data_IF_458326508486
#
_entry.id   IF_458326508486
#
_cell.length_a   1.000
_cell.length_b   1.000
_cell.length_c   1.000
_cell.angle_alpha   90.00
_cell.angle_beta   90.00
_cell.angle_gamma   90.00
#
_symmetry.space_group_name_H-M   'P 1'
#
loop_
_entity.id
_entity.type
_entity.pdbx_description
1 polymer ?
#
# COMPACT_ATOMS: atom_id res chain seq x y z
N UNK A 1 -15.22 12.40 -23.96
CA UNK A 1 -14.82 11.56 -24.44
C UNK A 1 -13.02 10.94 -23.68
N UNK A 2 -12.93 9.99 -22.92
CA UNK A 2 -11.62 9.91 -22.26
C UNK A 2 -10.62 10.14 -23.28
N UNK A 3 -9.49 10.25 -22.38
CA UNK A 3 -8.12 10.54 -23.37
C UNK A 3 -7.82 8.92 -23.95
N UNK A 4 -7.12 8.60 -24.99
CA UNK A 4 -6.54 7.50 -25.37
C UNK A 4 -5.77 6.91 -24.55
N UNK A 5 -5.64 5.49 -24.44
CA UNK A 5 -4.60 4.72 -23.89
C UNK A 5 -2.99 4.49 -24.38
N UNK A 6 -2.36 4.87 -24.32
CA UNK A 6 -1.16 5.49 -25.05
C UNK A 6 -0.53 3.42 -24.98
N UNK A 7 0.77 3.06 -25.52
CA UNK A 7 1.25 1.92 -25.33
C UNK A 7 2.52 2.34 -23.90
N UNK A 8 2.71 2.98 -23.60
CA UNK A 8 3.24 3.33 -22.20
C UNK A 8 2.52 3.14 -20.84
N UNK A 9 0.63 3.26 -21.13
CA UNK A 9 0.09 2.99 -20.47
C UNK A 9 -0.28 1.58 -20.14
N UNK A 10 -0.23 0.72 -21.28
CA UNK A 10 -0.08 -0.80 -21.70
C UNK A 10 0.74 -1.69 -20.62
N UNK A 11 1.99 -0.85 -20.75
CA UNK A 11 3.21 -1.45 -20.64
C UNK A 11 3.48 -1.05 -18.94
N UNK A 12 2.70 0.04 -18.51
CA UNK A 12 2.54 0.13 -16.88
C UNK A 12 1.49 -1.04 -16.74
N UNK A 13 0.54 -0.94 -16.89
CA UNK A 13 -0.71 -1.96 -16.39
C UNK A 13 -0.55 -3.24 -16.30
N UNK A 14 -0.24 -4.03 -17.23
CA UNK A 14 0.85 -5.23 -18.04
C UNK A 14 2.08 -5.25 -16.58
N UNK A 15 2.94 -4.61 -16.23
CA UNK A 15 3.93 -4.65 -15.16
C UNK A 15 3.59 -4.79 -13.96
N UNK A 16 2.27 -3.98 -13.43
CA UNK A 16 1.50 -3.86 -12.26
C UNK A 16 0.78 -5.51 -12.09
N UNK A 17 -0.24 -5.84 -13.06
CA UNK A 17 -1.02 -7.03 -13.26
C UNK A 17 0.14 -8.50 -12.89
N UNK A 18 1.33 -7.96 -13.36
CA UNK A 18 2.14 -9.42 -12.95
C UNK A 18 3.06 -8.91 -11.83
N UNK A 19 3.22 -8.05 -10.67
CA UNK A 19 3.30 -7.62 -10.07
C UNK A 19 2.48 -8.33 -8.72
N UNK A 20 1.39 -7.94 -8.73
CA UNK A 20 -0.07 -7.91 -8.06
C UNK A 20 -0.41 -6.33 -7.33
N UNK A 21 0.90 -5.85 -6.71
CA UNK A 21 0.83 -4.72 -6.16
C UNK A 21 2.31 -4.26 -5.93
N UNK A 22 2.20 -3.01 -6.25
CA UNK A 22 4.07 -2.44 -6.20
C UNK A 22 3.64 -0.89 -5.34
N UNK A 23 4.92 -0.58 -4.59
CA UNK A 23 4.77 0.80 -3.45
C UNK A 23 4.92 1.61 -4.91
N UNK A 24 4.84 3.00 -4.04
CA UNK A 24 4.69 4.52 -4.76
C UNK A 24 6.32 4.82 -5.56
N UNK A 25 6.85 4.75 -5.03
CA UNK A 25 8.35 4.31 -5.11
C UNK A 25 8.79 3.72 -6.67
N UNK A 26 8.11 2.32 -6.69
CA UNK A 26 7.98 1.57 -7.90
C UNK A 26 7.19 1.85 -8.66
N UNK A 27 5.70 3.11 -8.51
CA UNK A 27 4.80 3.19 -9.42
C UNK A 27 5.49 4.34 -10.30
N UNK A 28 6.64 5.08 -9.57
CA UNK A 28 7.12 6.07 -10.01
C UNK A 28 8.11 6.32 -10.46
N UNK A 29 8.81 5.03 -10.61
CA UNK A 29 9.94 4.74 -11.08
C UNK A 29 9.15 4.02 -12.66
N UNK A 30 8.37 3.29 -12.49
CA UNK A 30 8.03 2.19 -13.71
C UNK A 30 7.59 3.58 -14.81
N UNK A 31 6.25 4.34 -14.25
CA UNK A 31 5.83 5.58 -14.95
C UNK A 31 7.05 6.35 -16.00
N UNK A 32 7.75 6.60 -15.06
CA UNK A 32 9.44 6.77 -15.99
C UNK A 32 9.94 6.33 -16.66
N UNK A 33 10.01 5.01 -16.68
CA UNK A 33 10.24 3.80 -17.51
C UNK A 33 10.02 3.72 -18.38
N UNK A 34 8.27 3.41 -18.00
CA UNK A 34 7.54 3.26 -19.44
C UNK A 34 7.34 4.78 -20.28
N UNK A 35 7.22 5.90 -20.02
CA UNK A 35 7.00 6.66 -20.63
C UNK A 35 8.50 7.09 -21.72
N UNK A 36 10.03 6.76 -20.81
CA UNK A 36 11.13 7.14 -22.07
C UNK A 36 10.93 5.75 -22.72
N UNK A 37 10.60 4.55 -22.89
CA UNK A 37 10.36 3.40 -23.95
C UNK A 37 9.42 4.01 -24.72
N UNK A 38 8.57 4.41 -24.46
CA UNK A 38 7.52 4.32 -25.70
C UNK A 38 7.43 5.87 -25.96
N UNK A 39 8.53 6.93 -25.91
CA UNK A 39 8.90 8.22 -25.87
C UNK A 39 7.12 8.81 -25.20
N UNK A 40 6.78 8.94 -24.49
CA UNK A 40 5.25 9.64 -24.18
C UNK A 40 6.04 10.57 -23.34
N UNK A 41 5.68 11.88 -23.45
CA UNK A 41 5.61 12.74 -22.15
C UNK A 41 5.94 12.62 -20.62
N UNK A 42 6.66 12.45 -20.16
CA UNK A 42 7.17 11.97 -18.69
C UNK A 42 7.33 13.36 -18.05
N UNK A 43 6.45 13.34 -16.49
CA UNK A 43 6.52 14.16 -15.71
C UNK A 43 6.06 13.59 -14.00
N UNK A 44 7.49 13.97 -13.33
CA UNK A 44 7.18 13.25 -12.16
C UNK A 44 6.48 13.27 -11.24
N UNK A 45 5.53 14.60 -11.48
CA UNK A 45 4.20 14.74 -10.78
C UNK A 45 2.99 14.30 -11.10
N UNK A 46 2.67 13.61 -12.34
CA UNK A 46 1.64 13.46 -12.82
C UNK A 46 1.15 11.96 -13.12
N UNK A 47 1.97 11.31 -12.23
CA UNK A 47 1.79 9.71 -12.04
C UNK A 47 0.09 9.74 -11.85
N UNK A 48 -0.99 10.55 -11.09
CA UNK A 48 -2.01 10.51 -10.75
C UNK A 48 -3.14 10.49 -12.13
N UNK A 49 -2.55 11.95 -13.20
CA UNK A 49 -3.11 12.10 -14.01
C UNK A 49 -2.98 10.70 -14.65
N UNK A 50 -1.77 10.10 -14.93
CA UNK A 50 -1.63 9.06 -15.78
C UNK A 50 -2.10 7.61 -15.34
N UNK A 51 -2.48 7.51 -14.48
CA UNK A 51 -3.20 6.43 -13.95
C UNK A 51 -4.97 6.38 -14.02
N UNK A 52 -5.64 7.95 -13.80
CA UNK A 52 -6.69 8.61 -14.11
C UNK A 52 -6.96 8.18 -15.54
N UNK A 53 -6.00 8.44 -16.91
CA UNK A 53 -6.36 7.54 -17.98
C UNK A 53 -6.82 6.25 -18.07
N UNK A 54 -6.02 5.54 -17.16
CA UNK A 54 -5.88 4.46 -17.29
C UNK A 54 -7.03 3.57 -16.94
N UNK A 55 -7.35 4.46 -15.82
CA UNK A 55 -8.69 4.18 -14.74
C UNK A 55 -9.95 4.33 -15.74
N UNK A 56 -10.11 5.54 -16.42
CA UNK A 56 -11.54 5.59 -17.04
C UNK A 56 -11.47 4.77 -18.45
N UNK A 57 -10.28 4.00 -18.97
CA UNK A 57 -10.37 3.19 -19.83
C UNK A 57 -10.37 1.88 -19.46
N UNK A 58 -10.32 1.41 -18.06
CA UNK A 58 -10.33 0.17 -17.50
C UNK A 58 -11.69 0.24 -17.02
N UNK A 59 -12.83 1.56 -16.63
CA UNK A 59 -14.15 1.27 -15.79
C UNK A 59 -15.16 0.85 -17.14
N UNK A 60 -15.09 0.32 -17.98
CA UNK A 60 -16.06 -0.18 -19.01
C UNK A 60 -16.30 -1.86 -18.72
N UNK A 61 -14.77 -2.33 -18.04
CA UNK A 61 -14.53 -3.79 -17.43
C UNK A 61 -14.58 -3.47 -15.87
N UNK A 62 -15.15 -2.89 -15.22
CA UNK A 62 -15.45 -2.36 -13.62
C UNK A 62 -13.75 -2.82 -13.04
N UNK A 63 -12.95 -2.22 -13.72
CA UNK A 63 -11.72 -2.29 -13.34
C UNK A 63 -11.04 -1.30 -12.74
N UNK A 64 -10.10 -0.89 -12.59
CA UNK A 64 -9.43 0.52 -11.67
C UNK A 64 -7.84 -0.19 -11.25
N UNK A 65 -7.11 0.93 -10.94
CA UNK A 65 -5.62 1.05 -10.38
C UNK A 65 -6.04 1.74 -9.09
N UNK A 66 -6.02 1.50 -7.76
CA UNK A 66 -6.41 1.65 -6.38
C UNK A 66 -5.26 2.20 -5.90
N UNK A 67 -5.03 3.60 -5.10
CA UNK A 67 -4.28 3.37 -3.82
C UNK A 67 -4.46 2.96 -2.60
N UNK A 68 -3.84 2.72 -2.04
CA UNK A 68 -4.25 2.09 -0.42
C UNK A 68 -2.87 2.12 0.33
N UNK A 69 -2.86 2.55 1.63
CA UNK A 69 -1.78 2.35 2.25
C UNK A 69 -1.65 1.18 3.53
N UNK A 70 -0.62 0.62 3.56
CA UNK A 70 -0.16 -0.83 4.05
C UNK A 70 -0.40 -0.02 5.71
N UNK A 71 -0.63 -1.16 6.49
CA UNK A 71 -1.20 -0.16 8.02
C UNK A 71 -0.15 -1.08 8.84
N UNK A 72 1.26 -1.55 8.71
CA UNK A 72 2.21 -2.16 9.07
C UNK A 72 3.50 -1.12 9.07
N UNK A 73 3.53 -0.38 7.80
CA UNK A 73 4.95 0.99 7.80
C UNK A 73 4.43 2.10 6.97
N UNK A 74 2.97 1.97 6.88
CA UNK A 74 2.32 3.16 6.36
C UNK A 74 2.87 3.77 4.62
N UNK A 75 3.76 3.22 3.70
CA UNK A 75 4.02 3.08 2.42
C UNK A 75 2.65 3.08 1.56
N UNK A 76 2.46 4.31 0.96
CA UNK A 76 1.07 3.93 0.03
C UNK A 76 1.89 2.91 -0.94
N UNK A 77 0.75 2.07 -1.57
CA UNK A 77 0.75 1.13 -2.19
C UNK A 77 -0.51 1.28 -4.01
N UNK A 78 -0.17 0.40 -4.70
CA UNK A 78 -0.75 0.68 -5.73
C UNK A 78 -0.90 -0.48 -6.34
N UNK A 79 -2.93 -1.18 -6.28
CA UNK A 79 -3.12 -2.27 -7.11
C UNK A 79 -4.07 -1.93 -8.36
N UNK A 80 -4.44 -3.35 -9.09
CA UNK A 80 -5.67 -3.52 -9.48
C UNK A 80 -6.48 -4.18 -9.33
N UNK A 81 -8.00 -3.20 -9.21
CA UNK A 81 -8.89 -3.91 -8.17
C UNK A 81 -9.92 -4.32 -9.26
N UNK A 82 -10.90 -5.17 -9.14
CA UNK A 82 -12.39 -5.23 -9.94
C UNK A 82 -13.43 -4.70 -9.10
N UNK A 83 -13.91 -4.21 -9.28
CA UNK A 83 -15.76 -3.66 -8.73
C UNK A 83 -16.79 -4.20 -9.33
N UNK A 84 -16.09 -5.22 -9.96
CA UNK A 84 -17.79 -6.23 -10.68
C UNK A 84 -17.83 -7.17 -9.62
N UNK A 85 -17.86 -7.52 -9.13
CA UNK A 85 -17.68 -8.83 -8.22
C UNK A 85 -17.05 -9.07 -6.78
N UNK A 86 -18.62 -8.74 -5.85
CA UNK A 86 -18.76 -9.07 -4.66
C UNK A 86 -17.91 -10.29 -4.12
N UNK A 87 -17.80 -10.58 -4.84
CA UNK A 87 -16.87 -12.23 -4.36
C UNK A 87 -15.29 -12.25 -4.92
N UNK A 88 -14.20 -13.25 -4.15
CA UNK A 88 -13.37 -13.20 -4.27
C UNK A 88 -12.89 -14.24 -5.26
N UNK A 89 -13.39 -13.62 -6.19
CA UNK A 89 -13.33 -13.86 -7.77
C UNK A 89 -11.72 -13.92 -8.44
N UNK A 90 -10.77 -13.14 -8.07
CA UNK A 90 -9.50 -13.32 -8.48
C UNK A 90 -8.86 -14.86 -7.69
N UNK A 91 -9.25 -14.68 -6.56
CA UNK A 91 -8.79 -16.26 -6.02
C UNK A 91 -9.45 -17.14 -6.68
N UNK A 92 -11.20 -17.05 -6.85
CA UNK A 92 -11.72 -18.32 -7.46
C UNK A 92 -11.33 -18.89 -8.69
N UNK A 93 -10.31 -17.75 -9.70
CA UNK A 93 -9.25 -18.95 -10.51
C UNK A 93 -8.23 -19.51 -10.40
N UNK A 94 -7.60 -19.21 -8.96
CA UNK A 94 -6.36 -19.86 -8.82
C UNK A 94 -6.54 -21.01 -7.73
N UNK A 95 -7.44 -20.73 -6.96
CA UNK A 95 -7.72 -21.80 -6.14
C UNK A 95 -8.91 -22.38 -5.41
N UNK A 96 -8.98 -23.58 -4.90
CA UNK A 96 -9.92 -24.78 -5.24
C UNK A 96 -10.68 -24.27 -3.72
N UNK A 97 -12.07 -24.63 -3.99
CA UNK A 97 -13.30 -24.12 -3.17
C UNK A 97 -12.51 -24.27 -1.00
N UNK A 98 -12.24 -25.22 -1.45
CA UNK A 98 -11.67 -25.82 0.42
C UNK A 98 -10.37 -25.10 0.47
N UNK A 99 -9.89 -24.44 -0.23
CA UNK A 99 -8.59 -23.38 0.22
C UNK A 99 -9.40 -21.77 0.06
N UNK A 100 -10.33 -21.39 -1.12
CA UNK A 100 -11.29 -20.67 -0.66
C UNK A 100 -12.11 -19.76 0.78
N UNK A 101 -12.05 -21.71 1.13
CA UNK A 101 -13.63 -21.47 2.48
C UNK A 101 -11.96 -21.38 3.49
N UNK A 102 -11.49 -21.68 3.72
CA UNK A 102 -9.97 -21.70 4.62
C UNK A 102 -9.21 -19.99 4.69
N UNK A 103 -9.72 -19.69 3.50
CA UNK A 103 -9.12 -17.85 2.90
C UNK A 103 -10.35 -17.44 3.96
N UNK A 104 -11.33 -17.73 3.47
CA UNK A 104 -12.41 -16.79 4.35
C UNK A 104 -12.51 -16.99 6.24
N UNK A 105 -12.26 -18.18 6.57
CA UNK A 105 -12.41 -18.66 7.68
C UNK A 105 -11.20 -17.80 8.46
N UNK A 106 -9.98 -17.81 7.63
CA UNK A 106 -8.68 -17.12 7.90
C UNK A 106 -9.31 -15.03 8.16
N UNK A 107 -9.82 -15.20 7.09
CA UNK A 107 -10.40 -13.60 7.33
C UNK A 107 -11.57 -13.60 8.49
N UNK A 108 -12.20 -14.47 8.62
CA UNK A 108 -13.23 -14.41 9.83
C UNK A 108 -12.12 -14.22 11.23
N UNK A 109 -11.88 -15.04 11.45
CA UNK A 109 -10.58 -15.13 12.76
C UNK A 109 -9.92 -13.53 12.65
N UNK A 110 -9.41 -12.96 11.26
CA UNK A 110 -8.42 -11.68 11.89
C UNK A 110 -9.55 -10.58 11.69
N UNK A 111 -10.52 -10.53 11.30
CA UNK A 111 -11.44 -9.63 11.50
C UNK A 111 -12.05 -9.32 12.76
N UNK A 112 -12.39 -10.84 13.31
CA UNK A 112 -13.14 -10.80 14.77
C UNK A 112 -12.34 -10.33 16.08
N UNK A 113 -10.52 -10.50 15.63
CA UNK A 113 -9.38 -10.35 16.80
C UNK A 113 -9.71 -8.69 17.06
N UNK A 114 -8.98 -8.48 18.36
CA UNK A 114 -8.89 -7.20 18.31
C UNK A 114 -7.57 -6.75 17.77
N UNK A 115 -6.42 -7.48 17.88
CA UNK A 115 -5.00 -6.84 16.86
C UNK A 115 -5.46 -7.13 15.20
N UNK A 116 -6.56 -7.33 14.87
CA UNK A 116 -6.18 -7.98 13.35
C UNK A 116 -5.84 -9.03 13.13
N UNK A 117 -5.47 -10.11 13.74
CA UNK A 117 -4.29 -11.09 13.44
C UNK A 117 -5.10 -12.68 13.63
N UNK A 118 -4.68 -13.59 13.44
CA UNK A 118 -4.99 -15.19 13.40
C UNK A 118 -4.08 -16.15 13.54
N UNK A 119 -4.14 -16.84 14.53
CA UNK A 119 -3.17 -17.37 15.14
C UNK A 119 -2.79 -18.64 14.22
N UNK A 120 -1.97 -19.66 13.44
CA UNK A 120 -1.65 -20.59 13.02
C UNK A 120 -2.42 -21.63 13.30
N UNK A 121 -2.67 -21.61 14.71
CA UNK A 121 -3.36 -22.81 15.78
C UNK A 121 -4.95 -22.61 15.03
N UNK A 122 -5.16 -21.71 15.49
CA UNK A 122 -6.39 -20.89 15.27
C UNK A 122 -6.96 -21.31 13.84
N UNK A 123 -6.44 -21.02 12.82
CA UNK A 123 -6.25 -21.39 11.12
C UNK A 123 -6.30 -22.79 11.40
N UNK A 124 -5.45 -23.49 11.61
CA UNK A 124 -5.63 -25.12 11.72
C UNK A 124 -6.79 -25.99 12.04
N UNK A 125 -7.23 -25.43 13.65
CA UNK A 125 -8.41 -25.55 13.90
C UNK A 125 -9.61 -25.52 13.41
N UNK A 126 -9.86 -24.70 12.33
CA UNK A 126 -10.96 -24.17 11.58
C UNK A 126 -10.88 -25.35 10.26
N UNK A 127 -9.59 -25.73 10.13
CA UNK A 127 -9.26 -26.48 8.58
C UNK A 127 -10.08 -28.04 8.83
N UNK A 128 -10.28 -28.81 10.03
CA UNK A 128 -10.82 -29.62 10.40
C UNK A 128 -12.14 -29.93 10.08
N UNK A 129 -12.89 -28.63 9.94
CA UNK A 129 -14.38 -27.62 10.07
C UNK A 129 -14.70 -27.42 8.91
N UNK A 130 -14.29 -27.45 7.54
CA UNK A 130 -14.37 -27.13 6.21
C UNK A 130 -15.70 -27.76 5.96
N UNK A 131 -16.51 -27.03 5.56
CA UNK A 131 -17.80 -27.81 4.47
C UNK A 131 -17.44 -28.39 3.18
N UNK A 132 -16.85 -27.91 2.35
CA UNK A 132 -16.16 -28.36 1.23
C UNK A 132 -15.58 -29.74 0.97
N UNK A 133 -14.30 -29.36 1.80
CA UNK A 133 -13.64 -30.35 1.87
C UNK A 133 -12.58 -30.45 3.44
N UNK A 134 -12.58 -31.02 4.22
CA UNK A 134 -11.58 -31.08 5.25
C UNK A 134 -10.05 -31.11 4.92
N UNK A 135 -9.47 -30.56 5.51
CA UNK A 135 -7.90 -30.59 5.03
C UNK A 135 -6.69 -31.31 6.17
N UNK A 136 -5.68 -31.67 5.53
CA UNK A 136 -5.01 -32.11 6.97
C UNK A 136 -4.42 -30.89 7.18
N UNK A 137 -3.88 -30.77 8.23
CA UNK A 137 -2.79 -29.84 9.35
C UNK A 137 -1.49 -29.32 8.09
N UNK A 138 -1.02 -30.87 7.39
CA UNK A 138 0.42 -30.10 6.49
C UNK A 138 -0.58 -29.53 5.10
N UNK A 139 -1.67 -29.76 4.76
CA UNK A 139 -2.24 -29.27 3.74
C UNK A 139 -2.48 -27.93 3.96
N UNK A 140 -3.00 -27.79 4.76
CA UNK A 140 -3.50 -26.68 5.65
C UNK A 140 -2.29 -25.31 5.63
N UNK A 141 -1.31 -25.82 5.93
CA UNK A 141 0.17 -25.30 6.17
C UNK A 141 0.51 -24.67 4.73
N UNK A 142 0.74 -26.04 4.13
CA UNK A 142 1.13 -25.16 2.62
C UNK A 142 0.38 -24.31 1.68
N UNK A 143 -0.78 -24.20 1.92
CA UNK A 143 -2.03 -23.53 1.75
C UNK A 143 -1.82 -22.16 2.39
N UNK A 144 -2.16 -21.77 3.66
CA UNK A 144 -1.38 -20.87 3.99
C UNK A 144 0.04 -19.72 3.37
N UNK A 145 0.76 -20.60 3.19
CA UNK A 145 2.08 -20.34 2.63
C UNK A 145 1.78 -19.98 1.43
N UNK A 146 0.83 -20.28 0.34
CA UNK A 146 0.92 -20.01 -0.81
C UNK A 146 0.18 -18.51 -0.89
N UNK A 147 -0.97 -18.80 0.24
CA UNK A 147 -1.74 -17.34 0.63
C UNK A 147 -0.85 -16.13 1.01
N UNK A 148 0.61 -16.09 1.55
CA UNK A 148 1.95 -15.58 1.52
C UNK A 148 2.49 -14.92 0.57
N UNK A 149 3.11 -16.11 -0.12
CA UNK A 149 3.78 -15.94 -1.23
C UNK A 149 2.78 -15.27 -2.55
N UNK A 150 1.29 -15.58 -2.48
CA UNK A 150 0.73 -14.83 -3.85
C UNK A 150 0.19 -13.27 -2.81
N UNK A 151 0.81 -12.98 -1.44
CA UNK A 151 0.44 -12.19 -0.92
C UNK A 151 -1.26 -11.64 -1.06
N UNK A 152 -1.39 -12.64 -0.31
CA UNK A 152 -2.67 -12.26 0.24
C UNK A 152 -2.54 -12.77 1.98
N UNK A 153 -1.83 -13.20 2.46
CA UNK A 153 -1.55 -13.01 3.79
C UNK A 153 -0.24 -12.67 4.25
N UNK A 154 0.33 -12.26 5.19
CA UNK A 154 1.66 -11.76 5.56
C UNK A 154 1.59 -12.67 6.45
N UNK A 155 2.33 -13.36 7.37
CA UNK A 155 3.04 -14.18 8.29
C UNK A 155 4.03 -13.43 8.93
N UNK A 156 4.13 -14.02 10.41
CA UNK A 156 5.12 -13.39 11.58
C UNK A 156 4.96 -14.38 12.63
N UNK A 157 5.85 -15.44 12.58
CA UNK A 157 6.25 -16.24 14.06
C UNK A 157 5.12 -17.07 14.21
N UNK A 158 4.14 -17.40 13.16
CA UNK A 158 2.92 -18.04 13.10
C UNK A 158 1.51 -17.66 13.35
N UNK A 159 1.81 -15.77 13.47
CA UNK A 159 0.90 -15.20 13.33
C UNK A 159 0.34 -14.62 11.43
N UNK A 160 -0.86 -14.40 11.75
CA UNK A 160 -1.19 -14.18 10.05
C UNK A 160 -2.35 -12.93 9.97
N UNK A 161 -1.83 -12.19 9.24
CA UNK A 161 -2.17 -10.72 8.95
C UNK A 161 -2.91 -10.36 7.91
N UNK A 162 -4.29 -9.76 7.35
CA UNK A 162 -4.08 -9.59 5.98
C UNK A 162 -2.71 -8.47 5.07
N UNK A 163 -2.12 -8.88 3.97
CA UNK A 163 -1.86 -7.98 3.32
C UNK A 163 -2.20 -6.92 2.77
N UNK A 164 -1.61 -5.55 2.57
CA UNK A 164 -1.65 -4.31 1.83
C UNK A 164 -2.36 -4.89 0.63
N UNK A 165 -2.08 -5.91 -0.14
CA UNK A 165 -3.00 -6.30 -1.60
C UNK A 165 -4.01 -6.83 -1.37
N UNK A 166 -4.31 -7.65 -0.40
CA UNK A 166 -5.24 -7.97 0.14
C UNK A 166 -6.73 -7.35 0.50
N UNK A 167 -6.37 -6.25 1.62
CA UNK A 167 -7.38 -5.21 1.71
C UNK A 167 -7.40 -3.82 0.63
N UNK A 168 -6.68 -3.74 -0.21
CA UNK A 168 -7.20 -3.12 -1.12
C UNK A 168 -8.20 -3.51 -2.56
N UNK A 169 -7.81 -5.23 -2.84
CA UNK A 169 -8.66 -5.53 -3.39
C UNK A 169 -10.04 -5.83 -3.49
N UNK A 170 -10.11 -6.51 -1.71
CA UNK A 170 -11.05 -6.91 -1.04
C UNK A 170 -11.89 -5.83 -0.31
N UNK A 171 -11.52 -4.84 -0.49
CA UNK A 171 -12.52 -3.33 0.74
C UNK A 171 -13.59 -3.82 0.89
N UNK A 172 -14.14 -3.41 -0.79
CA UNK A 172 -15.27 -3.70 -1.02
C UNK A 172 -16.19 -4.26 -0.73
N UNK A 173 -15.67 -5.85 -0.86
CA UNK A 173 -16.09 -7.66 0.07
C UNK A 173 -15.86 -6.88 1.59
N UNK A 174 -15.07 -6.38 2.02
CA UNK A 174 -15.27 -6.69 3.71
C UNK A 174 -16.06 -5.82 4.16
N UNK A 175 -16.36 -4.48 3.42
CA UNK A 175 -17.38 -3.61 4.14
C UNK A 175 -19.18 -4.63 3.30
N UNK A 176 -18.95 -5.12 2.50
CA UNK A 176 -20.60 -5.80 2.35
C UNK A 176 -20.75 -7.14 3.74
N UNK A 177 -19.66 -7.96 3.10
CA UNK A 177 -19.61 -9.10 3.93
C UNK A 177 -19.53 -8.68 5.98
N UNK A 178 -18.49 -7.84 6.73
CA UNK A 178 -18.65 -7.97 7.67
C UNK A 178 -19.04 -6.51 8.10
N UNK A 179 -20.27 -6.31 7.69
CA UNK A 179 -20.68 -4.48 7.88
C UNK A 179 -21.00 -3.99 9.71
N UNK A 180 -20.81 -5.05 10.44
CA UNK A 180 -20.83 -4.87 11.73
C UNK A 180 -19.39 -5.08 12.22
N UNK A 181 -18.94 -5.60 11.87
CA UNK A 181 -17.35 -6.03 12.84
C UNK A 181 -16.50 -4.79 12.25
N UNK A 182 -16.63 -4.77 10.88
CA UNK A 182 -15.34 -3.85 9.71
C UNK A 182 -15.44 -2.51 9.91
N UNK A 183 -14.64 -2.31 10.73
CA UNK A 183 -14.12 -0.23 11.15
C UNK A 183 -13.21 0.30 10.35
N UNK A 184 -13.39 1.44 10.07
CA UNK A 184 -13.10 2.48 9.17
C UNK A 184 -12.22 3.55 9.70
N UNK A 185 -11.05 4.28 9.70
CA UNK A 185 -10.05 4.78 10.36
C UNK A 185 -10.75 6.38 10.32
N UNK A 186 -10.31 6.88 11.58
CA UNK A 186 -11.14 8.09 11.55
C UNK A 186 -10.38 9.46 10.70
N UNK A 187 -8.77 9.15 10.43
CA UNK A 187 -8.28 10.14 9.23
C UNK A 187 -8.60 9.68 8.01
N UNK A 188 -8.57 8.66 7.71
CA UNK A 188 -8.32 8.16 5.74
C UNK A 188 -9.33 7.53 4.98
N UNK A 189 -10.12 7.42 6.24
CA UNK A 189 -11.61 6.54 5.92
C UNK A 189 -11.69 5.34 5.61
N UNK A 190 -10.09 4.69 5.19
CA UNK A 190 -10.23 3.19 4.76
C UNK A 190 -10.69 2.11 5.35
N UNK A 191 -10.73 1.10 5.29
CA UNK A 191 -10.88 0.17 6.30
C UNK A 191 -9.79 -0.19 7.43
N UNK A 192 -9.96 -0.32 8.40
CA UNK A 192 -9.23 -0.63 9.47
C UNK A 192 -8.76 -1.96 10.15
N UNK A 193 -7.95 -2.68 9.52
CA UNK A 193 -7.69 -3.62 10.09
C UNK A 193 -6.69 -4.03 11.54
N UNK A 194 -5.63 -3.41 11.32
CA UNK A 194 -4.79 -2.96 12.44
C UNK A 194 -5.14 -1.77 13.05
N UNK A 195 -5.20 -1.42 14.10
CA UNK A 195 -5.92 -0.04 14.58
C UNK A 195 -5.22 0.11 16.12
N UNK A 196 -5.27 1.21 16.63
CA UNK A 196 -5.60 1.96 17.62
C UNK A 196 -6.97 2.17 18.17
N UNK A 197 -7.70 2.14 19.14
CA UNK A 197 -9.01 2.62 19.34
C UNK A 197 -9.13 3.72 20.23
N UNK A 198 -9.85 4.50 20.66
CA UNK A 198 -10.10 5.46 21.67
C UNK A 198 -10.66 4.99 22.69
N UNK A 199 -9.97 5.29 23.69
CA UNK A 199 -10.30 4.36 25.35
C UNK A 199 -11.97 4.84 25.99
N UNK A 200 -12.11 6.14 25.36
CA UNK A 200 -13.49 6.52 26.02
C UNK A 200 -14.50 6.05 25.36
N UNK A 201 -15.47 5.29 25.77
CA UNK A 201 -16.63 3.98 25.46
C UNK A 201 -17.86 5.23 25.06
N UNK A 202 -17.83 6.12 24.99
CA UNK A 202 -18.85 7.13 24.27
C UNK A 202 -17.81 7.51 22.86
N UNK A 203 -16.71 7.83 22.61
CA UNK A 203 -16.09 7.91 21.04
C UNK A 203 -16.03 6.61 20.55
N UNK A 204 -15.14 5.78 20.28
CA UNK A 204 -14.69 4.31 20.29
C UNK A 204 -13.90 4.69 19.03
N UNK A 205 -13.72 5.57 18.14
CA UNK A 205 -13.21 6.12 16.82
C UNK A 205 -11.80 5.46 16.98
N UNK A 206 -11.24 4.85 15.85
CA UNK A 206 -10.16 4.37 15.40
C UNK A 206 -9.17 4.66 14.08
N UNK A 207 -7.86 4.33 14.65
CA UNK A 207 -7.31 5.25 13.31
C UNK A 207 -5.91 4.24 13.06
N UNK A 208 -5.57 3.65 12.22
CA UNK A 208 -4.43 2.86 11.65
C UNK A 208 -3.19 3.62 12.58
N UNK A 209 -2.16 2.73 12.78
CA UNK A 209 -1.07 2.43 13.11
C UNK A 209 -0.57 3.75 12.77
N UNK A 210 0.18 3.99 11.29
CA UNK A 210 0.56 4.42 10.69
C UNK A 210 -0.25 6.38 10.55
N UNK A 211 -1.62 6.25 10.87
CA UNK A 211 -2.66 7.50 10.76
C UNK A 211 -2.06 8.01 12.34
N UNK A 212 -1.62 7.25 13.32
CA UNK A 212 -1.76 7.48 14.42
C UNK A 212 -0.41 8.78 14.41
N UNK A 213 0.58 7.58 14.03
CA UNK A 213 1.79 8.43 13.79
C UNK A 213 2.35 9.35 12.78
N UNK A 214 1.40 9.80 11.86
CA UNK A 214 0.83 11.01 11.40
C UNK A 214 0.37 12.29 12.08
N UNK A 215 -0.92 11.92 12.34
CA UNK A 215 -1.80 12.78 13.07
C UNK A 215 -0.98 13.63 14.45
N UNK A 216 -0.36 12.95 15.00
CA UNK A 216 0.08 12.85 16.48
C UNK A 216 1.41 13.28 16.24
N UNK A 217 1.96 13.18 15.11
CA UNK A 217 3.45 13.79 15.11
C UNK A 217 3.63 15.10 15.48
N UNK A 218 5.01 15.14 16.48
CA UNK A 218 5.20 16.22 16.60
C UNK A 218 4.47 17.03 18.24
N UNK A 219 3.50 16.22 18.63
CA UNK A 219 2.48 16.60 19.84
C UNK A 219 3.00 15.99 20.68
N UNK A 220 2.79 16.58 21.91
CA UNK A 220 3.58 16.48 23.28
C UNK A 220 2.22 15.96 24.24
N UNK A 221 1.11 16.49 23.98
CA UNK A 221 -0.09 15.97 24.38
C UNK A 221 -1.34 15.50 23.60
N UNK A 222 -1.38 14.38 22.82
CA UNK A 222 -1.73 13.64 21.97
C UNK A 222 -4.09 13.93 22.32
N UNK A 223 -4.68 14.57 21.89
CA UNK A 223 -5.49 14.71 21.78
C UNK A 223 -6.56 13.76 20.93
N UNK A 224 -7.68 12.97 20.88
CA UNK A 224 -8.71 12.40 20.15
C UNK A 224 -9.44 13.39 19.43
N UNK A 225 -8.75 13.12 18.26
CA UNK A 225 -9.77 13.99 17.15
C UNK A 225 -11.55 14.58 17.20
N UNK A 226 -12.24 13.17 18.03
CA UNK A 226 -13.41 13.25 18.04
C UNK A 226 -14.01 13.55 19.63
N UNK A 227 -13.51 13.48 20.17
CA UNK A 227 -14.04 13.71 21.42
C UNK A 227 -12.96 14.41 22.34
N UNK A 228 -11.92 15.00 21.43
CA UNK A 228 -10.55 15.82 22.38
C UNK A 228 -10.59 14.96 23.75
N UNK A 229 -10.31 14.22 24.35
CA UNK A 229 -9.49 13.27 25.33
C UNK A 229 -8.17 12.83 24.81
N UNK A 230 -7.58 12.99 26.11
CA UNK A 230 -6.14 12.21 25.87
C UNK A 230 -6.02 10.88 25.18
N UNK A 231 -5.44 10.38 24.48
CA UNK A 231 -4.96 9.35 23.20
C UNK A 231 -3.93 8.46 24.60
N UNK A 232 -4.24 7.68 25.39
CA UNK A 232 -3.32 7.11 26.34
C UNK A 232 -2.90 5.75 25.42
N UNK A 233 -2.73 5.28 24.07
CA UNK A 233 -1.91 4.61 23.68
C UNK A 233 -0.51 5.45 23.24
N UNK A 234 0.25 4.42 22.89
CA UNK A 234 1.54 5.06 22.50
C UNK A 234 1.72 5.69 21.19
N UNK A 235 2.25 6.12 20.84
CA UNK A 235 2.44 7.09 19.55
C UNK A 235 3.27 6.45 18.76
N UNK A 236 2.93 5.11 17.43
CA UNK A 236 3.80 4.66 16.96
C UNK A 236 5.14 5.40 16.28
N UNK A 237 6.24 5.14 15.85
CA UNK A 237 7.03 5.51 15.32
C UNK A 237 7.42 4.40 14.24
N UNK A 238 6.76 5.34 13.25
CA UNK A 238 6.55 5.01 11.50
C UNK A 238 8.08 5.31 11.09
N UNK A 239 8.65 4.95 10.57
CA UNK A 239 10.04 5.61 9.57
C UNK A 239 10.06 5.80 8.23
N UNK A 240 9.26 6.65 7.90
CA UNK A 240 8.89 7.01 6.92
C UNK A 240 10.11 6.83 5.68
N UNK A 241 10.63 6.06 5.31
CA UNK A 241 11.61 5.81 4.16
C UNK A 241 11.89 6.91 3.07
N UNK A 242 12.38 8.14 3.46
CA UNK A 242 12.59 9.53 2.66
C UNK A 242 12.01 9.73 1.36
N UNK A 243 10.70 10.20 1.75
CA UNK A 243 9.95 11.30 0.77
C UNK A 243 10.73 12.40 0.61
N UNK A 244 11.55 13.21 -0.48
CA UNK A 244 12.49 14.05 -0.72
C UNK A 244 13.11 15.26 0.35
N UNK A 245 14.31 14.60 0.15
CA UNK A 245 15.91 15.52 0.03
C UNK A 245 16.36 16.13 -1.23
N UNK A 246 15.65 17.21 -1.79
CA UNK A 246 15.81 17.70 -2.75
C UNK A 246 17.03 18.23 -2.51
N UNK A 247 18.10 18.21 -2.99
CA UNK A 247 19.37 18.66 -2.97
C UNK A 247 19.35 20.09 -4.07
N UNK A 248 19.15 20.94 -3.13
CA UNK A 248 19.12 22.15 -4.09
C UNK A 248 20.88 22.02 -3.99
N UNK A 249 21.34 21.74 -5.07
CA UNK A 249 22.55 22.26 -5.03
C UNK A 249 22.44 23.72 -5.82
N UNK A 250 22.89 24.62 -5.15
CA UNK A 250 23.98 26.11 -5.40
C UNK A 250 24.91 26.15 -5.76
N UNK A 251 25.07 26.40 -6.87
CA UNK A 251 25.98 26.81 -7.88
C UNK A 251 27.20 27.46 -7.65
N UNK A 252 28.14 27.64 -7.40
CA UNK A 252 29.03 29.03 -7.09
C UNK A 252 29.91 29.31 -7.97
N UNK A 253 29.49 30.79 -7.99
CA UNK A 253 29.27 32.04 -8.83
C UNK A 253 31.19 32.08 -9.32
N UNK A 254 31.05 32.41 -10.83
CA UNK A 254 32.17 32.62 -11.20
C UNK A 254 32.56 33.52 -10.91
N UNK A 255 34.03 33.76 -10.42
CA UNK A 255 34.76 34.74 -10.45
C UNK A 255 36.10 34.81 -11.59
N UNK A 256 36.02 35.98 -12.10
CA UNK A 256 36.57 36.23 -13.76
C UNK A 256 37.80 36.95 -13.11
N UNK A 257 39.14 36.63 -13.11
CA UNK A 257 40.46 37.22 -13.11
C UNK A 257 40.54 38.81 -13.92
N UNK A 258 40.40 40.03 -13.54
CA UNK A 258 41.21 41.12 -14.30
C UNK A 258 42.28 41.39 -14.60
N UNK A 259 42.66 41.84 -15.43
CA UNK A 259 44.27 41.75 -15.75
C UNK A 259 45.27 42.45 -15.25
N UNK A 260 46.37 41.90 -14.75
CA UNK A 260 47.86 42.72 -14.89
C UNK A 260 49.15 42.60 -15.71
N UNK A 261 49.04 44.16 -16.13
CA UNK A 261 50.34 44.73 -16.67
C UNK A 261 51.44 44.87 -16.22
N UNK A 262 52.66 44.94 -16.80
CA UNK A 262 53.74 45.19 -16.64
C UNK A 262 55.04 44.48 -16.41
N UNK A 263 56.42 44.36 -16.68
CA UNK A 263 57.38 45.06 -17.80
C UNK A 263 58.30 44.04 -17.74
N UNK A 264 59.08 43.64 -19.56
CA UNK A 264 59.97 43.91 -19.75
C UNK A 264 61.38 43.16 -18.93
N UNK A 265 61.63 42.49 -19.54
CA UNK A 265 62.97 42.61 -19.92
C UNK A 265 64.01 41.53 -20.90
N UNK A 266 64.68 42.32 -21.58
CA UNK A 266 65.88 41.46 -22.72
C UNK A 266 67.14 40.64 -21.76
N UNK A 267 66.94 39.34 -22.77
CA UNK A 267 68.44 38.99 -23.07
C UNK A 267 68.67 38.24 -24.45
N UNK A 268 69.78 38.80 -25.00
CA UNK A 268 70.48 38.61 -26.40
C UNK A 268 71.72 37.81 -26.25
N UNK A 269 72.28 37.02 -26.84
CA UNK A 269 73.12 35.91 -27.12
C UNK A 269 74.16 35.74 -26.36
N UNK A 270 74.24 34.35 -26.22
CA UNK A 270 75.45 33.78 -27.20
C UNK A 270 75.71 32.32 -27.65
#
# INVERSE_FOLDING_TARGET
MSRPMGDSHKRFLQTLMSNGIISSIQAKALHRHCCETHGAHYSADRLDEFIDVINANLQPMFMYIRKGMSEEDGVQYYALVNTAETDITRMSSDYADNELELFRKTMDLIVDSENGAASSTDVLNCADSLQTKKMKKKETELVLNKFVQDKWLNEKQGVYTLSTRCIIEMEQYMRLIYQDLIKVCHVCHNVAIQSQICENPTCGIQMHLPCVAIYFKGRSDPLCPACNQFWAHEIPEISQSQSGRSQSQSSPAALAPTPSTSSTRRSRRS
#
